data_IF_502811430995
#
_entry.id   IF_502811430995
#
_cell.length_a   1.000
_cell.length_b   1.000
_cell.length_c   1.000
_cell.angle_alpha   90.00
_cell.angle_beta   90.00
_cell.angle_gamma   90.00
#
_symmetry.space_group_name_H-M   'P 1'
#
loop_
_entity.id
_entity.type
_entity.pdbx_description
1 polymer ?
#
# COMPACT_ATOMS: atom_id res chain seq x y z
N UNK A 1 61.55 28.31 11.62
CA UNK A 1 60.83 27.76 13.56
C UNK A 1 59.56 28.89 13.73
N UNK A 2 58.83 27.62 14.04
CA UNK A 2 58.78 26.36 14.85
C UNK A 2 57.38 25.40 14.57
N UNK A 3 57.88 24.18 15.35
CA UNK A 3 56.50 23.25 15.07
C UNK A 3 56.24 23.59 16.49
N UNK A 4 54.59 23.55 16.59
CA UNK A 4 53.89 23.83 17.62
C UNK A 4 52.81 22.50 17.27
N UNK A 5 53.54 21.50 18.16
CA UNK A 5 52.67 19.96 19.01
C UNK A 5 51.15 20.55 19.12
N UNK A 6 50.14 19.59 19.13
CA UNK A 6 48.63 19.02 19.86
C UNK A 6 48.10 17.85 19.11
N UNK A 7 48.21 17.37 20.46
CA UNK A 7 48.05 15.34 20.48
C UNK A 7 46.74 15.94 21.59
N UNK A 8 45.76 15.75 20.50
CA UNK A 8 44.15 15.91 21.15
C UNK A 8 43.25 15.23 19.75
N UNK A 9 42.57 13.93 20.58
CA UNK A 9 41.96 13.46 21.66
C UNK A 9 41.60 12.35 20.65
N UNK A 10 42.19 11.38 21.34
CA UNK A 10 42.20 9.76 21.63
C UNK A 10 40.65 9.28 22.66
N UNK A 11 39.40 9.67 22.00
CA UNK A 11 38.24 9.18 22.99
C UNK A 11 36.65 9.62 22.11
N UNK A 12 36.68 8.86 21.35
CA UNK A 12 34.96 7.88 20.90
C UNK A 12 35.35 6.58 20.92
N UNK A 13 35.72 5.79 21.34
CA UNK A 13 35.78 4.13 21.72
C UNK A 13 34.96 3.95 22.87
N UNK A 14 33.83 5.12 23.09
CA UNK A 14 32.80 4.44 24.59
C UNK A 14 31.37 4.54 23.79
N UNK A 15 30.66 3.26 23.17
CA UNK A 15 29.82 2.57 23.79
C UNK A 15 29.58 1.30 22.67
N UNK A 16 30.48 0.50 23.33
CA UNK A 16 29.96 -1.47 23.11
C UNK A 16 29.50 -2.01 24.59
N UNK A 17 28.86 -1.42 25.43
CA UNK A 17 27.88 -1.87 26.37
C UNK A 17 27.02 -2.67 25.47
N UNK A 18 26.32 -3.31 24.66
CA UNK A 18 25.74 -4.02 23.52
C UNK A 18 24.51 -4.28 24.46
N UNK A 19 23.44 -3.56 24.66
CA UNK A 19 22.26 -3.85 25.45
C UNK A 19 21.91 -4.75 24.34
N UNK A 20 21.09 -5.65 24.76
CA UNK A 20 20.81 -7.02 24.19
C UNK A 20 19.35 -7.07 23.72
N UNK A 21 18.75 -5.89 24.25
CA UNK A 21 17.42 -5.33 23.98
C UNK A 21 17.08 -6.01 22.54
N UNK A 22 16.11 -6.45 22.52
CA UNK A 22 15.46 -6.67 21.19
C UNK A 22 14.96 -5.68 20.16
N UNK A 23 15.65 -5.40 19.52
CA UNK A 23 15.06 -4.35 18.60
C UNK A 23 14.35 -4.94 17.85
N UNK A 24 12.51 -4.02 18.30
CA UNK A 24 11.58 -4.10 17.02
C UNK A 24 11.99 -4.26 15.68
N UNK A 25 11.23 -4.96 15.16
CA UNK A 25 11.53 -5.28 13.35
C UNK A 25 10.84 -4.31 12.60
N UNK A 26 11.94 -3.26 12.49
CA UNK A 26 11.32 -2.07 11.62
C UNK A 26 10.89 -2.59 10.14
N UNK A 27 9.60 -2.09 9.39
CA UNK A 27 8.82 -2.31 8.51
C UNK A 27 9.80 -1.27 7.34
N UNK A 28 10.78 -2.02 6.50
CA UNK A 28 11.15 -1.43 5.45
C UNK A 28 10.39 -1.22 4.27
N UNK A 29 10.28 -0.03 3.70
CA UNK A 29 9.44 0.50 2.63
C UNK A 29 10.28 1.04 1.70
N UNK A 30 9.50 0.59 0.36
CA UNK A 30 10.11 1.41 -0.55
C UNK A 30 8.82 2.30 -1.60
N UNK A 31 8.76 3.20 -1.80
CA UNK A 31 7.31 4.28 -2.52
C UNK A 31 7.37 3.40 -3.93
N UNK A 32 6.57 2.90 -4.38
CA UNK A 32 6.27 3.03 -6.09
C UNK A 32 5.47 4.52 -6.72
N UNK A 33 6.67 5.11 -6.84
CA UNK A 33 6.43 7.11 -7.87
C UNK A 33 6.33 6.77 -9.56
N UNK A 34 6.64 5.92 -10.32
CA UNK A 34 6.87 5.96 -11.47
C UNK A 34 5.38 5.71 -12.12
N UNK A 35 4.81 4.37 -12.79
CA UNK A 35 3.42 4.51 -13.50
C UNK A 35 2.82 4.66 -12.85
N UNK A 36 2.50 4.42 -11.24
CA UNK A 36 1.43 4.64 -10.66
C UNK A 36 1.25 5.69 -10.25
N UNK A 37 1.74 7.02 -10.28
CA UNK A 37 1.85 8.41 -10.14
C UNK A 37 0.68 8.65 -11.01
N UNK A 38 1.01 7.92 -12.31
CA UNK A 38 0.06 8.68 -13.73
C UNK A 38 -1.10 8.28 -13.93
N UNK A 39 -1.61 7.10 -13.05
CA UNK A 39 -2.43 6.13 -13.23
C UNK A 39 -3.39 7.05 -11.86
N UNK A 40 -2.87 7.17 -11.45
CA UNK A 40 -3.52 7.77 -9.88
C UNK A 40 -4.34 9.40 -10.30
N UNK A 41 -3.28 9.78 -11.01
CA UNK A 41 -4.03 11.47 -11.77
C UNK A 41 -4.91 11.34 -12.62
N UNK A 42 -5.26 10.22 -13.49
CA UNK A 42 -6.30 9.61 -13.77
C UNK A 42 -7.47 9.25 -13.19
N UNK A 43 -6.90 8.47 -12.93
CA UNK A 43 -8.34 7.59 -11.75
C UNK A 43 -8.09 6.76 -10.44
N UNK A 44 -8.84 6.55 -10.35
CA UNK A 44 -9.24 6.00 -8.75
C UNK A 44 -8.71 4.96 -8.73
N UNK A 45 -7.59 4.18 -7.60
CA UNK A 45 -7.43 2.67 -7.83
C UNK A 45 -8.41 2.02 -6.90
N UNK A 46 -9.21 0.87 -7.37
CA UNK A 46 -10.02 0.34 -7.00
C UNK A 46 -9.85 -0.92 -6.09
N UNK A 47 -9.01 -1.34 -6.90
CA UNK A 47 -8.13 -2.87 -6.05
C UNK A 47 -6.17 -3.17 -6.56
N UNK A 48 -5.80 -3.76 -5.65
CA UNK A 48 -4.63 -4.01 -5.97
C UNK A 48 -4.22 -5.90 -5.55
N UNK A 49 -3.64 -6.38 -6.76
CA UNK A 49 -3.16 -7.70 -6.89
C UNK A 49 -1.55 -7.88 -6.50
N UNK A 50 -0.69 -8.62 -5.98
CA UNK A 50 0.79 -8.33 -6.01
C UNK A 50 1.27 -10.10 -6.06
N UNK A 51 1.88 -10.26 -7.00
CA UNK A 51 2.63 -11.38 -7.69
C UNK A 51 4.50 -11.11 -7.39
N UNK A 52 4.92 -12.05 -7.05
CA UNK A 52 6.46 -12.07 -7.10
C UNK A 52 7.20 -11.25 -8.08
N UNK A 53 6.48 -11.26 -9.33
CA UNK A 53 7.24 -10.40 -10.50
C UNK A 53 6.44 -9.29 -10.73
N UNK A 54 5.52 -9.27 -10.32
CA UNK A 54 4.68 -8.17 -11.28
C UNK A 54 3.45 -7.56 -9.41
N UNK A 55 2.98 -6.53 -10.28
CA UNK A 55 2.47 -5.76 -9.13
C UNK A 55 0.79 -5.72 -10.43
N UNK A 56 -0.29 -5.92 -9.88
CA UNK A 56 -1.61 -5.76 -10.75
C UNK A 56 -2.06 -4.59 -9.98
N UNK A 57 -2.69 -3.77 -10.65
CA UNK A 57 -3.90 -2.21 -10.07
C UNK A 57 -4.66 -2.17 -11.05
N UNK A 58 -6.02 -2.72 -10.54
CA UNK A 58 -7.46 -2.17 -10.84
C UNK A 58 -8.00 -0.73 -10.33
N UNK A 59 -7.97 0.28 -11.59
CA UNK A 59 -9.24 1.41 -11.35
C UNK A 59 -10.90 1.46 -11.52
N UNK A 60 -11.20 2.40 -10.94
CA UNK A 60 -12.55 2.24 -10.98
C UNK A 60 -12.83 2.77 -12.15
N UNK A 61 -12.42 2.50 -13.03
CA UNK A 61 -13.09 2.63 -15.11
C UNK A 61 -12.92 1.10 -14.98
N UNK A 62 -12.36 -0.07 -14.52
CA UNK A 62 -12.04 -1.15 -15.07
C UNK A 62 -10.72 -1.59 -16.25
N UNK A 63 -9.78 -0.48 -16.08
CA UNK A 63 -8.83 -1.01 -16.22
C UNK A 63 -7.76 -1.48 -15.49
N UNK A 64 -6.74 -2.42 -16.05
CA UNK A 64 -6.02 -3.34 -14.65
C UNK A 64 -4.64 -3.10 -15.39
N UNK A 65 -3.83 -2.46 -14.86
CA UNK A 65 -2.59 -2.16 -15.21
C UNK A 65 -1.46 -2.95 -14.24
N UNK A 66 -0.48 -3.62 -15.37
CA UNK A 66 0.51 -4.49 -14.88
C UNK A 66 1.80 -3.70 -14.90
N UNK A 67 2.31 -3.67 -13.43
CA UNK A 67 3.50 -2.87 -13.37
C UNK A 67 4.31 -3.82 -12.57
N UNK A 68 6.09 -3.59 -13.06
CA UNK A 68 6.61 -4.38 -12.16
C UNK A 68 6.90 -3.51 -10.72
N UNK A 69 8.01 -3.93 -9.95
CA UNK A 69 8.50 -3.86 -8.11
C UNK A 69 8.79 -2.50 -8.36
N UNK A 70 9.33 -1.71 -9.22
CA UNK A 70 9.63 -0.07 -9.23
C UNK A 70 8.45 0.65 -9.53
N UNK A 71 7.68 -0.05 -10.22
CA UNK A 71 6.62 0.96 -10.67
C UNK A 71 5.98 1.33 -11.80
N UNK A 72 7.15 0.68 -12.82
CA UNK A 72 7.11 0.67 -14.50
C UNK A 72 5.99 -0.26 -14.82
N UNK A 73 5.37 0.30 -15.77
CA UNK A 73 4.56 -0.95 -17.30
C UNK A 73 4.86 -1.81 -17.35
N UNK A 74 4.76 -2.78 -17.71
CA UNK A 74 5.09 -3.94 -18.31
C UNK A 74 4.70 -3.55 -19.74
N UNK A 75 5.11 -3.75 -21.03
CA UNK A 75 5.16 -4.13 -22.47
C UNK A 75 3.90 -5.12 -22.03
N UNK A 76 2.49 -4.51 -22.94
CA UNK A 76 1.24 -5.08 -23.23
C UNK A 76 0.42 -4.99 -21.66
N UNK A 77 0.63 -4.66 -20.63
CA UNK A 77 0.38 -4.71 -19.66
C UNK A 77 -0.91 -4.16 -19.57
N UNK A 78 -1.97 -3.28 -20.12
CA UNK A 78 -2.94 -3.09 -20.26
C UNK A 78 -3.97 -3.38 -20.48
N UNK A 79 -4.89 -3.57 -19.98
CA UNK A 79 -5.95 -4.72 -20.47
C UNK A 79 -7.21 -4.24 -19.35
N UNK A 80 -8.35 -3.80 -20.35
CA UNK A 80 -9.16 -2.88 -20.38
C UNK A 80 -10.43 -4.34 -20.35
N UNK A 81 -11.32 -4.55 -18.97
CA UNK A 81 -12.09 -5.14 -18.98
C UNK A 81 -13.46 -4.18 -18.64
N UNK A 82 -13.96 -3.97 -19.55
CA UNK A 82 -15.78 -3.63 -19.35
C UNK A 82 -15.99 -4.80 -18.15
N UNK A 83 -16.57 -3.90 -16.87
CA UNK A 83 -16.70 -4.04 -16.33
C UNK A 83 -18.53 -3.46 -16.45
N UNK A 84 -19.62 -3.97 -15.96
CA UNK A 84 -20.93 -3.26 -15.81
C UNK A 84 -20.78 -3.14 -14.01
N UNK A 85 -20.11 -1.82 -14.01
CA UNK A 85 -20.63 -0.92 -12.06
C UNK A 85 -21.80 -1.15 -12.23
N UNK A 86 -22.58 -2.23 -11.52
CA UNK A 86 -23.62 -1.52 -10.93
C UNK A 86 -23.49 -0.87 -9.26
N UNK A 87 -23.83 0.70 -9.51
CA UNK A 87 -23.08 1.46 -8.83
C UNK A 87 -23.95 0.95 -7.67
N UNK A 88 -23.10 1.38 -6.09
CA UNK A 88 -23.27 0.68 -5.16
C UNK A 88 -24.73 1.05 -4.51
N UNK A 89 -25.11 1.90 -4.95
CA UNK A 89 -26.22 2.81 -4.58
C UNK A 89 -27.70 1.94 -5.23
N UNK A 90 -27.40 0.98 -5.95
CA UNK A 90 -28.54 0.31 -6.87
C UNK A 90 -28.50 -1.20 -6.25
N UNK A 91 -27.42 -1.51 -5.27
CA UNK A 91 -27.42 -2.89 -4.77
C UNK A 91 -28.61 -3.01 -3.28
N UNK A 92 -28.64 -1.34 -2.40
CA UNK A 92 -28.91 -1.15 -1.36
C UNK A 92 -30.64 -1.24 -1.43
N UNK A 93 -31.49 -1.00 -2.51
CA UNK A 93 -32.97 -1.10 -3.07
C UNK A 93 -33.44 -2.39 -3.27
N UNK A 94 -33.22 -3.47 -2.13
CA UNK A 94 -33.99 -4.90 -1.73
C UNK A 94 -34.95 -4.68 -0.82
N UNK A 95 -36.43 -4.53 -1.37
CA UNK A 95 -37.12 -4.71 -0.53
C UNK A 95 -37.43 -5.62 0.21
N UNK A 96 -36.38 -6.04 0.91
CA UNK A 96 -36.81 -6.96 1.96
C UNK A 96 -37.86 -6.57 2.84
N UNK A 97 -39.22 -6.80 2.71
CA UNK A 97 -39.93 -6.30 3.41
C UNK A 97 -39.94 -7.30 5.27
N UNK A 98 -39.00 -6.41 5.86
CA UNK A 98 -38.97 -7.29 7.06
C UNK A 98 -39.94 -6.69 7.57
N UNK A 99 -41.07 -7.38 7.67
CA UNK A 99 -42.21 -6.77 8.90
C UNK A 99 -41.21 -7.95 10.18
N UNK A 100 -41.49 -6.98 11.54
CA UNK A 100 -40.97 -7.53 12.63
C UNK A 100 -41.35 -8.85 13.14
N UNK A 101 -40.96 -9.54 13.68
CA UNK A 101 -42.03 -10.44 14.08
C UNK A 101 -42.41 -9.92 15.99
N UNK A 102 -43.70 -10.36 15.80
CA UNK A 102 -44.03 -9.82 17.05
C UNK A 102 -43.50 -10.35 18.03
N UNK A 103 -42.77 -10.63 19.33
CA UNK A 103 -42.71 -11.18 20.07
C UNK A 103 -43.80 -11.56 20.85
N UNK A 104 -44.36 -12.11 20.99
CA UNK A 104 -45.64 -12.32 22.22
C UNK A 104 -44.75 -12.44 23.56
N UNK A 105 -44.82 -11.70 24.62
CA UNK A 105 -43.67 -12.01 26.06
C UNK A 105 -44.69 -12.26 27.12
N UNK A 106 -45.83 -12.82 26.54
CA UNK A 106 -46.71 -13.19 27.93
C UNK A 106 -46.81 -15.19 27.71
N UNK A 107 -46.13 -15.86 28.28
CA UNK A 107 -46.16 -16.56 28.98
C UNK A 107 -44.52 -16.93 29.94
#
# INVERSE_FOLDING_TARGET
MPAVFEVAELAEDLDEEKNWEPVEPCLKYKPLKHGLCDITAMDSISCVAVHEKFIAVGTEWGRVHLLDHSGFPVENGIHSVALDFQPLHQLFESPLSLTPPTADWTR
#
